data_IF_671889036109
#
_entry.id   IF_671889036109
#
_cell.length_a   1.000
_cell.length_b   1.000
_cell.length_c   1.000
_cell.angle_alpha   90.00
_cell.angle_beta   90.00
_cell.angle_gamma   90.00
#
_symmetry.space_group_name_H-M   'P 1'
#
loop_
_entity.id
_entity.type
_entity.pdbx_description
1 polymer ?
#
# COMPACT_ATOMS: atom_id res chain seq x y z
N UNK A 1 -21.81 -25.10 35.20
CA UNK A 1 -22.63 -25.01 33.81
C UNK A 1 -21.56 -23.12 33.65
N UNK A 2 -20.46 -24.30 33.10
CA UNK A 2 -19.36 -22.89 32.44
C UNK A 2 -19.01 -23.36 31.24
N UNK A 3 -19.61 -24.32 30.50
CA UNK A 3 -19.33 -25.13 29.43
C UNK A 3 -19.74 -23.89 27.81
N UNK A 4 -20.58 -22.93 28.06
CA UNK A 4 -21.16 -22.07 26.90
C UNK A 4 -20.37 -21.16 26.78
N UNK A 5 -19.48 -20.57 27.27
CA UNK A 5 -18.59 -19.31 26.76
C UNK A 5 -17.39 -19.53 26.03
N UNK A 6 -16.51 -21.11 26.08
CA UNK A 6 -15.09 -20.75 25.08
C UNK A 6 -16.36 -20.89 23.67
N UNK A 7 -17.12 -21.53 23.26
CA UNK A 7 -17.47 -21.75 21.79
C UNK A 7 -17.42 -20.51 20.93
N UNK A 8 -17.34 -19.50 21.37
CA UNK A 8 -17.42 -18.28 20.56
C UNK A 8 -16.06 -17.61 19.67
N UNK A 9 -14.92 -17.84 20.71
CA UNK A 9 -14.02 -17.18 20.27
C UNK A 9 -12.67 -17.84 18.97
N UNK A 10 -13.87 -19.19 18.48
CA UNK A 10 -12.81 -20.10 17.30
C UNK A 10 -13.50 -19.58 15.66
N UNK A 11 -14.60 -18.99 15.67
CA UNK A 11 -15.24 -17.91 14.61
C UNK A 11 -14.52 -16.88 14.40
N UNK A 12 -14.64 -16.27 15.33
CA UNK A 12 -13.66 -14.48 15.05
C UNK A 12 -12.53 -15.22 14.03
N UNK A 13 -11.89 -15.85 14.37
CA UNK A 13 -9.85 -15.65 14.60
C UNK A 13 -10.49 -16.51 12.69
N UNK A 14 -11.14 -17.61 12.11
CA UNK A 14 -11.18 -18.05 11.00
C UNK A 14 -11.72 -17.29 9.69
N UNK A 15 -12.73 -16.23 10.11
CA UNK A 15 -13.51 -15.59 9.24
C UNK A 15 -12.65 -14.21 8.45
N UNK A 16 -11.68 -13.83 9.84
CA UNK A 16 -10.37 -12.69 9.16
C UNK A 16 -9.62 -13.09 8.46
N UNK A 17 -9.19 -14.50 8.50
CA UNK A 17 -7.79 -14.92 7.77
C UNK A 17 -9.10 -15.19 6.70
N UNK A 18 -9.84 -15.53 6.43
CA UNK A 18 -10.37 -15.91 4.87
C UNK A 18 -10.84 -14.46 4.20
N UNK A 19 -11.23 -13.11 4.66
CA UNK A 19 -11.70 -12.20 4.56
C UNK A 19 -9.99 -11.54 3.62
N UNK A 20 -9.06 -11.34 4.62
CA UNK A 20 -7.26 -11.50 4.41
C UNK A 20 -7.39 -11.94 2.78
N UNK A 21 -7.97 -13.53 3.18
CA UNK A 21 -6.89 -14.51 2.04
C UNK A 21 -7.62 -13.79 0.64
N UNK A 22 -9.16 -13.94 1.00
CA UNK A 22 -9.83 -12.99 -0.73
C UNK A 22 -9.43 -11.62 -0.56
N UNK A 23 -8.71 -11.11 0.17
CA UNK A 23 -8.37 -9.36 -0.29
C UNK A 23 -7.17 -9.82 -1.25
N UNK A 24 -6.43 -10.69 -0.94
CA UNK A 24 -4.98 -11.10 -1.29
C UNK A 24 -4.78 -12.04 -2.56
N UNK A 25 -5.82 -12.30 -2.75
CA UNK A 25 -6.46 -13.20 -4.05
C UNK A 25 -6.90 -11.96 -4.98
N UNK A 26 -7.92 -11.64 -4.51
CA UNK A 26 -8.87 -10.36 -4.95
C UNK A 26 -7.05 -9.25 -5.90
N UNK A 27 -6.49 -8.77 -5.10
CA UNK A 27 -5.49 -7.30 -5.35
C UNK A 27 -4.12 -8.30 -6.39
N UNK A 28 -4.01 -9.48 -5.91
CA UNK A 28 -3.09 -10.56 -6.68
C UNK A 28 -3.04 -10.33 -8.12
N UNK A 29 -4.50 -10.50 -8.41
CA UNK A 29 -5.56 -10.52 -10.07
C UNK A 29 -5.33 -9.30 -10.53
N UNK A 30 -5.25 -8.15 -9.84
CA UNK A 30 -5.00 -6.69 -10.33
C UNK A 30 -3.90 -6.50 -11.27
N UNK A 31 -4.51 -5.48 -12.27
CA UNK A 31 -3.57 -5.15 -12.81
C UNK A 31 -3.59 -2.88 -12.23
N UNK A 32 -1.94 -2.60 -12.68
CA UNK A 32 -1.98 -1.02 -12.19
C UNK A 32 -3.46 -0.14 -12.04
N UNK A 33 -4.05 -0.09 -13.00
CA UNK A 33 -5.50 0.36 -13.14
C UNK A 33 -6.51 0.00 -11.98
N UNK A 34 -6.23 -1.06 -12.05
CA UNK A 34 -7.46 -1.60 -10.80
C UNK A 34 -6.77 -1.13 -9.56
N UNK A 35 -5.20 -1.58 -9.51
CA UNK A 35 -5.05 -1.35 -7.99
C UNK A 35 -5.24 0.39 -7.55
N UNK A 36 -4.57 0.95 -8.75
CA UNK A 36 -5.79 2.87 -8.94
C UNK A 36 -6.76 3.03 -8.64
N UNK A 37 -7.74 1.98 -8.74
CA UNK A 37 -9.27 2.48 -9.03
C UNK A 37 -9.47 1.75 -7.44
N UNK A 38 -8.94 0.69 -7.03
CA UNK A 38 -9.25 0.31 -5.45
C UNK A 38 -8.43 1.25 -4.44
N UNK A 39 -6.87 1.88 -4.56
CA UNK A 39 -6.79 3.20 -3.93
C UNK A 39 -7.76 4.30 -3.20
N UNK A 40 -8.60 4.37 -4.62
CA UNK A 40 -9.19 5.41 -4.90
C UNK A 40 -10.98 5.29 -4.83
N UNK A 41 -10.99 4.29 -3.88
CA UNK A 41 -12.24 3.56 -3.62
C UNK A 41 -13.33 3.25 -4.74
N UNK A 42 -12.82 3.10 -6.00
CA UNK A 42 -13.81 2.85 -7.37
C UNK A 42 -13.94 1.69 -7.77
N UNK A 43 -13.31 0.47 -6.74
CA UNK A 43 -13.82 -0.66 -7.20
C UNK A 43 -14.96 -1.18 -6.03
N UNK A 44 -16.62 -1.44 -6.35
CA UNK A 44 -17.44 -1.76 -6.05
C UNK A 44 -17.13 -3.07 -5.12
N UNK A 45 -17.70 -2.94 -3.96
CA UNK A 45 -17.93 -4.16 -3.01
C UNK A 45 -16.08 -4.26 -2.12
N UNK A 46 -15.28 -3.42 -2.55
CA UNK A 46 -13.90 -3.49 -2.11
C UNK A 46 -13.51 -2.44 -1.50
N UNK A 47 -13.30 -1.66 0.00
CA UNK A 47 -13.07 -0.84 0.18
C UNK A 47 -11.71 -0.47 0.44
N UNK A 48 -10.98 0.42 0.27
CA UNK A 48 -9.60 0.89 0.57
C UNK A 48 -9.19 0.41 1.76
N UNK A 49 -8.61 -0.46 2.66
CA UNK A 49 -7.76 -0.36 4.12
C UNK A 49 -6.81 -0.93 3.86
N UNK A 50 -5.68 -0.67 5.21
CA UNK A 50 -4.29 -1.12 5.34
C UNK A 50 -3.87 -2.37 4.27
N UNK A 51 -4.07 -3.33 5.04
CA UNK A 51 -4.07 -4.55 4.35
C UNK A 51 -4.04 -4.77 2.89
N UNK A 52 -4.88 -4.17 2.10
CA UNK A 52 -5.14 -3.89 0.97
C UNK A 52 -4.16 -2.45 -0.04
N UNK A 53 -3.71 -1.76 1.05
CA UNK A 53 -1.79 -1.21 0.16
C UNK A 53 -1.09 -1.95 0.77
N UNK A 54 -0.92 -2.47 1.84
CA UNK A 54 0.14 -3.50 1.84
C UNK A 54 0.35 -4.51 0.94
N UNK A 55 -0.82 -5.26 0.53
CA UNK A 55 -0.66 -6.31 -0.68
C UNK A 55 -0.37 -5.58 -2.23
N UNK A 56 -0.53 -4.73 -2.15
CA UNK A 56 -0.43 -3.65 -3.32
C UNK A 56 0.98 -3.60 -3.58
N UNK A 57 1.99 -2.81 -2.39
CA UNK A 57 3.58 -2.65 -2.91
C UNK A 57 4.08 -3.93 -2.03
N UNK A 58 3.48 -5.27 -1.63
CA UNK A 58 4.22 -6.00 -1.37
C UNK A 58 4.26 -6.85 -3.11
N UNK A 59 3.09 -6.15 -4.13
CA UNK A 59 3.14 -7.37 -5.45
C UNK A 59 4.16 -6.26 -6.31
N UNK A 60 4.26 -5.13 -6.09
CA UNK A 60 5.70 -4.15 -6.52
C UNK A 60 6.74 -4.85 -5.92
N UNK A 61 6.77 -4.90 -4.80
CA UNK A 61 8.16 -5.31 -4.86
C UNK A 61 8.43 -6.78 -4.61
N UNK A 62 7.41 -7.97 -5.94
CA UNK A 62 7.97 -9.03 -5.68
C UNK A 62 8.57 -9.33 -7.08
N UNK A 63 9.20 -10.06 -7.19
CA UNK A 63 10.10 -10.56 -8.00
C UNK A 63 9.66 -11.66 -8.82
N UNK A 64 9.34 -11.70 -9.98
CA UNK A 64 8.93 -12.34 -10.76
C UNK A 64 10.03 -13.34 -10.99
N UNK A 65 9.90 -15.00 -10.42
CA UNK A 65 10.86 -15.98 -10.51
C UNK A 65 11.76 -15.95 -12.25
N UNK A 66 10.73 -16.10 -13.06
CA UNK A 66 11.01 -16.59 -14.51
C UNK A 66 11.69 -15.39 -15.02
N UNK A 67 11.72 -14.37 -14.54
CA UNK A 67 12.47 -13.08 -15.53
C UNK A 67 13.20 -12.39 -14.68
N UNK A 68 13.22 -12.47 -13.40
CA UNK A 68 14.23 -12.05 -12.19
C UNK A 68 13.63 -10.72 -12.46
N UNK A 69 12.54 -10.37 -12.61
CA UNK A 69 12.41 -8.40 -12.84
C UNK A 69 11.29 -8.14 -11.75
N UNK A 70 10.93 -7.20 -11.19
CA UNK A 70 10.03 -6.61 -10.39
C UNK A 70 8.63 -6.46 -11.57
N UNK A 71 7.72 -6.05 -11.18
CA UNK A 71 6.14 -5.82 -11.81
C UNK A 71 6.20 -4.73 -13.13
N UNK A 72 7.38 -3.61 -12.52
CA UNK A 72 6.98 -2.38 -12.85
C UNK A 72 8.42 -2.61 -14.08
N UNK A 73 9.60 -3.77 -13.99
CA UNK A 73 10.19 -3.63 -14.63
C UNK A 73 9.97 -4.78 -16.05
N UNK A 74 9.50 -5.27 -15.41
CA UNK A 74 8.88 -6.62 -16.88
C UNK A 74 7.78 -5.71 -18.11
N UNK A 75 8.52 -5.65 -19.03
CA UNK A 75 8.29 -5.11 -20.45
C UNK A 75 9.08 -3.84 -20.89
N UNK A 76 10.26 -3.59 -19.64
CA UNK A 76 10.66 -1.98 -20.09
C UNK A 76 9.76 -0.92 -20.62
N UNK A 77 8.32 -0.86 -20.27
CA UNK A 77 7.48 0.01 -20.44
C UNK A 77 7.63 1.41 -19.75
N UNK A 78 8.00 2.26 -20.15
CA UNK A 78 7.61 3.70 -19.34
C UNK A 78 6.51 3.94 -18.88
N UNK A 79 5.44 3.36 -20.07
CA UNK A 79 4.00 3.92 -19.08
C UNK A 79 3.41 2.71 -18.31
N UNK A 80 4.76 1.82 -18.16
CA UNK A 80 4.11 0.94 -16.94
C UNK A 80 4.93 1.26 -15.57
N UNK A 81 6.51 1.81 -15.59
CA UNK A 81 6.75 2.72 -14.80
C UNK A 81 6.65 3.86 -14.39
N UNK A 82 6.01 4.50 -15.07
CA UNK A 82 5.09 5.53 -14.52
C UNK A 82 4.24 5.32 -13.45
N UNK A 83 2.96 4.80 -14.42
CA UNK A 83 1.88 4.29 -13.65
C UNK A 83 2.09 3.16 -12.45
N UNK A 84 3.30 2.80 -12.12
CA UNK A 84 4.02 1.93 -10.76
C UNK A 84 4.07 3.19 -9.78
N UNK A 85 5.02 4.15 -10.46
CA UNK A 85 5.35 5.40 -10.04
C UNK A 85 4.61 6.31 -8.82
N UNK A 86 3.56 6.72 -9.94
CA UNK A 86 2.04 7.25 -9.78
C UNK A 86 0.82 5.95 -8.44
N UNK A 87 1.39 5.12 -9.00
CA UNK A 87 0.76 4.32 -8.01
C UNK A 87 1.23 4.08 -6.65
N UNK A 88 2.47 4.00 -6.52
CA UNK A 88 3.15 4.70 -5.21
C UNK A 88 2.48 5.84 -4.26
N UNK A 89 2.63 6.72 -5.07
CA UNK A 89 2.00 8.08 -4.63
C UNK A 89 0.95 8.13 -4.39
N UNK A 90 0.10 7.75 -4.89
CA UNK A 90 -1.85 7.53 -4.74
C UNK A 90 -1.94 6.85 -3.21
N UNK A 91 -0.92 5.79 -2.79
CA UNK A 91 -0.75 5.04 -1.75
C UNK A 91 -0.35 6.14 -0.69
N UNK A 92 0.88 6.82 -0.41
CA UNK A 92 1.66 8.21 0.12
C UNK A 92 0.55 9.00 0.33
N UNK A 93 -0.29 9.04 -0.76
CA UNK A 93 -1.42 10.35 0.12
C UNK A 93 -2.89 9.66 0.89
N UNK A 94 -2.94 8.55 0.64
CA UNK A 94 -3.74 8.08 1.39
C UNK A 94 -4.50 8.08 2.94
N UNK A 95 -5.46 7.97 2.94
CA UNK A 95 -5.70 8.46 4.70
C UNK A 95 -5.50 7.28 5.73
N UNK A 96 -5.43 5.86 4.58
CA UNK A 96 -5.20 4.26 5.39
C UNK A 96 -3.89 4.37 5.81
N UNK A 97 -2.82 5.00 5.04
CA UNK A 97 -1.37 4.99 5.06
C UNK A 97 -1.02 4.32 6.16
N UNK A 98 -0.06 3.50 6.68
CA UNK A 98 0.61 3.33 8.44
C UNK A 98 2.06 3.23 8.19
N UNK A 99 2.62 3.05 8.93
CA UNK A 99 3.86 2.90 8.95
C UNK A 99 4.31 1.94 8.28
N UNK A 100 3.64 0.58 8.59
CA UNK A 100 4.11 -0.51 7.61
C UNK A 100 4.00 -0.26 6.12
N UNK A 101 2.80 0.80 6.17
CA UNK A 101 3.06 0.65 4.36
C UNK A 101 4.59 1.78 3.88
N UNK A 102 4.66 2.77 4.49
CA UNK A 102 5.71 2.98 4.79
C UNK A 102 7.01 2.76 4.78
N UNK A 103 7.53 1.93 5.64
CA UNK A 103 8.50 0.89 5.19
C UNK A 103 8.38 0.27 3.43
N UNK A 104 7.69 -0.20 3.42
CA UNK A 104 7.44 -0.98 2.24
C UNK A 104 7.29 0.31 0.87
N UNK A 105 6.77 1.13 0.96
CA UNK A 105 7.29 2.39 0.27
C UNK A 105 8.96 2.85 0.16
N UNK A 106 9.67 2.79 1.16
CA UNK A 106 11.03 3.02 1.84
C UNK A 106 11.76 2.24 0.53
N UNK A 107 11.93 0.49 0.95
CA UNK A 107 11.92 -1.02 0.50
C UNK A 107 11.87 0.08 -1.12
N UNK A 108 11.02 -0.19 -2.00
CA UNK A 108 10.12 -0.07 -3.16
C UNK A 108 11.00 1.04 -3.70
N UNK A 109 11.22 2.15 -3.05
CA UNK A 109 12.72 3.31 -3.38
C UNK A 109 13.83 2.85 -3.61
N UNK A 110 14.56 2.15 -2.60
CA UNK A 110 15.67 2.13 -1.84
C UNK A 110 15.69 0.71 -3.91
N UNK A 111 15.01 -0.29 -3.67
CA UNK A 111 14.73 -1.31 -4.77
C UNK A 111 15.09 -0.90 -5.93
N UNK A 112 14.15 0.15 -6.68
CA UNK A 112 13.87 1.07 -7.58
C UNK A 112 14.52 2.17 -7.96
N UNK A 113 15.76 2.55 -7.28
CA UNK A 113 16.32 3.70 -6.99
C UNK A 113 17.32 3.84 -8.70
N UNK A 114 17.36 3.00 -9.19
CA UNK A 114 17.82 3.29 -10.56
C UNK A 114 17.15 3.17 -11.47
N UNK A 115 16.36 3.13 -11.72
CA UNK A 115 14.90 2.93 -11.99
C UNK A 115 14.42 4.53 -12.03
N UNK A 116 14.22 5.10 -10.92
CA UNK A 116 13.95 6.18 -10.82
C UNK A 116 14.36 7.24 -11.48
N UNK A 117 15.61 7.08 -11.01
CA UNK A 117 17.01 8.38 -11.77
C UNK A 117 16.89 8.44 -12.88
N UNK A 118 16.92 7.31 -13.65
CA UNK A 118 16.91 6.59 -15.36
C UNK A 118 15.73 7.76 -15.60
N UNK A 119 14.60 7.33 -15.23
CA UNK A 119 13.48 7.35 -15.14
C UNK A 119 13.44 9.31 -15.37
N UNK A 120 13.57 9.69 -14.14
CA UNK A 120 13.68 11.20 -13.87
C UNK A 120 14.48 11.87 -15.15
N UNK A 121 15.36 11.64 -15.04
CA UNK A 121 17.19 12.18 -16.28
C UNK A 121 16.60 11.96 -17.08
N UNK A 122 15.99 10.84 -18.22
CA UNK A 122 15.23 10.34 -19.05
C UNK A 122 14.25 10.97 -19.75
N UNK A 123 12.95 11.44 -19.19
CA UNK A 123 11.78 11.88 -19.14
C UNK A 123 11.59 12.93 -18.51
N UNK A 124 12.35 13.90 -17.95
CA UNK A 124 12.24 15.02 -16.93
C UNK A 124 11.15 14.97 -16.44
N UNK A 125 11.45 14.09 -15.72
CA UNK A 125 10.10 14.49 -14.51
C UNK A 125 11.23 14.42 -12.92
N UNK A 126 10.23 14.57 -12.09
CA UNK A 126 10.65 14.81 -10.58
C UNK A 126 10.35 13.93 -9.74
N UNK A 127 10.26 12.16 -9.73
CA UNK A 127 9.27 11.35 -8.92
C UNK A 127 10.77 11.12 -7.80
N UNK A 128 11.81 11.30 -7.56
CA UNK A 128 12.37 11.09 -6.21
C UNK A 128 12.35 12.53 -5.71
N UNK A 129 11.93 13.14 -5.90
CA UNK A 129 11.31 14.40 -5.13
C UNK A 129 9.84 13.94 -4.40
N UNK A 130 9.31 13.82 -5.28
CA UNK A 130 7.67 13.76 -5.19
C UNK A 130 7.82 12.82 -4.11
N UNK A 131 8.56 11.34 -4.06
CA UNK A 131 8.18 10.74 -2.92
C UNK A 131 9.10 10.61 -1.64
N UNK A 132 9.87 11.99 -1.58
CA UNK A 132 10.24 12.35 -0.72
C UNK A 132 9.40 13.48 0.04
N UNK A 133 9.21 14.46 -0.49
CA UNK A 133 7.70 15.08 -0.35
C UNK A 133 6.50 14.45 -0.01
N UNK A 134 6.43 12.98 -0.17
CA UNK A 134 5.08 12.71 -0.15
C UNK A 134 5.10 11.62 1.43
N UNK A 135 6.70 11.34 1.61
CA UNK A 135 6.80 10.31 2.61
C UNK A 135 6.57 11.66 3.77
N UNK A 136 7.29 12.70 3.87
CA UNK A 136 7.05 13.64 4.72
C UNK A 136 6.33 13.83 5.27
N UNK A 137 5.13 13.79 3.87
CA UNK A 137 3.54 14.44 4.60
C UNK A 137 3.09 13.41 4.98
N UNK A 138 2.79 12.19 4.53
CA UNK A 138 2.47 11.25 5.04
C UNK A 138 2.79 10.85 6.55
N UNK A 139 3.94 10.79 7.09
CA UNK A 139 4.70 10.75 8.27
C UNK A 139 4.13 12.49 9.20
N UNK A 140 4.18 13.27 8.80
CA UNK A 140 3.40 14.36 9.58
C UNK A 140 1.64 14.33 9.62
N UNK A 141 1.12 13.82 8.29
CA UNK A 141 -0.46 13.22 8.90
C UNK A 141 -0.95 12.36 9.72
N UNK A 142 -0.41 11.24 9.29
CA UNK A 142 -0.01 10.46 10.77
C UNK A 142 0.58 10.98 12.30
N UNK A 143 1.55 11.59 12.63
CA UNK A 143 1.64 12.35 13.91
C UNK A 143 0.50 13.16 14.04
N UNK A 144 0.12 13.95 13.50
CA UNK A 144 -0.97 14.79 13.67
C UNK A 144 -2.41 14.13 14.12
N UNK A 145 -2.66 12.93 13.37
CA UNK A 145 -3.92 12.08 13.81
C UNK A 145 -3.77 11.58 15.15
N UNK A 146 -2.02 11.09 15.64
CA UNK A 146 -2.07 10.14 16.33
C UNK A 146 -1.77 11.88 17.77
N UNK A 147 -1.55 13.08 17.72
CA UNK A 147 -1.59 13.69 18.72
C UNK A 147 -3.14 14.41 18.83
N UNK A 148 -4.09 14.12 17.79
CA UNK A 148 -5.53 14.65 18.08
C UNK A 148 -5.89 13.10 18.42
N UNK A 149 -6.06 11.95 18.51
CA UNK A 149 -6.19 11.04 19.34
C UNK A 149 -6.28 11.08 20.98
N UNK A 150 -4.53 11.32 21.00
CA UNK A 150 -4.24 11.81 22.22
C UNK A 150 -5.14 13.14 22.73
N UNK A 151 -5.39 13.65 22.26
CA UNK A 151 -5.89 14.97 23.00
C UNK A 151 -7.46 14.64 23.27
N UNK A 152 -8.10 13.60 22.84
CA UNK A 152 -9.48 13.23 22.52
C UNK A 152 -9.37 12.45 23.69
N UNK A 153 -8.51 11.07 23.79
CA UNK A 153 -8.51 10.71 25.12
C UNK A 153 -8.35 11.63 26.40
N UNK A 154 -7.93 12.24 26.74
CA UNK A 154 -7.85 13.23 28.01
C UNK A 154 -8.79 13.93 28.10
N UNK A 155 -9.36 14.49 27.06
CA UNK A 155 -10.82 15.37 27.76
C UNK A 155 -11.79 14.50 27.40
N UNK A 156 -12.17 13.04 27.24
CA UNK A 156 -13.46 11.98 27.45
C UNK A 156 -13.14 10.83 28.29
N UNK A 157 -11.89 11.20 29.18
CA UNK A 157 -12.03 9.91 29.94
C UNK A 157 -11.64 11.00 31.30
#
# INVERSE_FOLDING_TARGET
MFSKILGKMKSFSSDKNQEHRDLVEKISKMNLTDMRAYINNRVPDLQVNEDGLIVILNKLLEVDEKTSKRYIEIDDMDSKIKNGFDLVLSILTNKKVTVSSIELVNEFLEKSRDIIQKYDTENKQIYCSKFKDSISLAVRNMNAKSEFKNKLNVIGG
#
